data_IF_267140249048
#
_entry.id   IF_267140249048
#
_cell.length_a   1.000
_cell.length_b   1.000
_cell.length_c   1.000
_cell.angle_alpha   90.00
_cell.angle_beta   90.00
_cell.angle_gamma   90.00
#
_symmetry.space_group_name_H-M   'P 1'
#
loop_
_entity.id
_entity.type
_entity.pdbx_description
1 polymer ?
#
# COMPACT_ATOMS: atom_id res chain seq x y z
N UNK A 1 -1.89 10.93 -8.15
CA UNK A 1 -2.34 9.51 -7.34
C UNK A 1 -2.32 8.64 -7.21
N UNK A 2 -2.19 8.39 -5.81
CA UNK A 2 -1.46 6.47 -5.85
C UNK A 2 -2.35 5.48 -5.92
N UNK A 3 -2.55 4.34 -6.56
CA UNK A 3 -3.59 3.37 -5.74
C UNK A 3 -3.21 2.21 -5.88
N UNK A 4 -3.77 0.91 -5.08
CA UNK A 4 -3.30 -0.15 -5.31
C UNK A 4 -4.31 -1.24 -5.46
N UNK A 5 -3.85 -1.77 -6.63
CA UNK A 5 -4.97 -2.89 -7.59
C UNK A 5 -4.25 -4.30 -6.88
N UNK A 6 -5.01 -5.19 -7.11
CA UNK A 6 -4.71 -6.78 -6.94
C UNK A 6 -5.09 -7.48 -8.33
N UNK A 7 -4.54 -8.20 -8.91
CA UNK A 7 -4.39 -9.17 -10.06
C UNK A 7 -4.47 -11.07 -9.33
N UNK A 8 -5.36 -11.61 -9.76
CA UNK A 8 -5.18 -12.85 -9.54
C UNK A 8 -4.45 -14.23 -10.55
N UNK A 9 -4.04 -14.79 -10.18
CA UNK A 9 -4.07 -16.15 -10.92
C UNK A 9 -5.14 -17.28 -10.80
N UNK A 10 -5.22 -18.03 -11.84
CA UNK A 10 -6.12 -18.84 -11.57
C UNK A 10 -5.33 -20.02 -11.32
N UNK A 11 -4.54 -20.16 -9.79
CA UNK A 11 -3.76 -21.68 -9.99
C UNK A 11 -4.03 -21.59 -8.42
N UNK A 12 -3.61 -22.77 -7.88
CA UNK A 12 -4.03 -23.26 -6.54
C UNK A 12 -2.64 -22.60 -5.71
N UNK A 13 -1.59 -22.54 -6.32
CA UNK A 13 -0.30 -22.42 -6.24
C UNK A 13 0.90 -21.14 -6.27
N UNK A 14 1.26 -20.69 -5.10
CA UNK A 14 2.17 -19.67 -5.19
C UNK A 14 3.34 -19.74 -6.01
N UNK A 15 4.11 -19.13 -6.09
CA UNK A 15 5.80 -18.68 -6.19
C UNK A 15 6.80 -19.44 -5.39
N UNK A 16 6.05 -19.59 -4.06
CA UNK A 16 6.92 -20.32 -3.16
C UNK A 16 6.14 -22.02 -2.94
N UNK A 17 5.06 -22.38 -2.96
CA UNK A 17 5.39 -23.76 -3.44
C UNK A 17 5.57 -24.35 -4.52
N UNK A 18 5.09 -23.72 -5.77
CA UNK A 18 6.43 -24.09 -7.05
C UNK A 18 7.29 -24.35 -7.12
N UNK A 19 8.42 -23.71 -6.61
CA UNK A 19 10.06 -23.45 -5.95
C UNK A 19 10.19 -24.80 -5.15
N UNK A 20 9.01 -25.02 -4.09
CA UNK A 20 9.62 -26.02 -3.30
C UNK A 20 9.06 -27.26 -3.78
N UNK A 21 8.43 -27.28 -5.05
CA UNK A 21 7.93 -28.50 -5.63
C UNK A 21 9.21 -29.05 -6.66
N UNK A 22 9.79 -28.04 -6.92
CA UNK A 22 10.53 -27.94 -8.48
C UNK A 22 12.13 -28.73 -7.26
N UNK A 23 12.09 -27.99 -6.18
CA UNK A 23 13.38 -28.55 -5.55
C UNK A 23 13.57 -30.21 -4.89
N UNK A 24 12.27 -30.42 -4.62
CA UNK A 24 11.47 -31.94 -4.44
C UNK A 24 12.01 -32.68 -5.40
N UNK A 25 11.59 -32.41 -6.63
CA UNK A 25 11.34 -33.24 -7.51
C UNK A 25 12.92 -33.29 -7.81
N UNK A 26 13.98 -32.21 -8.21
CA UNK A 26 15.42 -32.08 -8.77
C UNK A 26 16.14 -32.77 -7.32
N UNK A 27 15.65 -32.84 -6.29
CA UNK A 27 16.12 -33.97 -5.02
C UNK A 27 15.82 -35.08 -5.49
N UNK A 28 14.64 -35.44 -5.74
CA UNK A 28 14.22 -36.55 -6.30
C UNK A 28 14.70 -37.73 -7.27
N UNK A 29 15.39 -36.95 -8.40
CA UNK A 29 16.03 -36.96 -9.34
C UNK A 29 17.79 -37.39 -9.40
N UNK A 30 18.38 -37.09 -7.72
CA UNK A 30 19.26 -37.49 -7.55
C UNK A 30 19.59 -38.88 -7.00
N UNK A 31 20.57 -39.66 -7.10
CA UNK A 31 20.65 -41.47 -6.82
C UNK A 31 20.64 -41.58 -5.25
N UNK A 32 19.87 -42.52 -4.99
CA UNK A 32 19.48 -42.72 -3.02
C UNK A 32 20.84 -42.54 -2.43
N UNK A 33 22.03 -42.91 -3.06
CA UNK A 33 23.03 -42.56 -2.65
C UNK A 33 24.30 -41.28 -2.61
N UNK A 34 23.03 -40.25 -3.07
CA UNK A 34 23.54 -38.93 -2.98
C UNK A 34 24.11 -38.47 -1.88
N UNK A 35 25.47 -37.96 -1.84
CA UNK A 35 26.13 -37.45 0.11
C UNK A 35 25.21 -36.22 -0.07
N UNK A 36 25.02 -35.91 1.23
CA UNK A 36 24.41 -34.87 1.86
C UNK A 36 24.81 -33.01 1.57
N UNK A 37 26.37 -33.76 0.78
CA UNK A 37 27.34 -32.37 0.36
C UNK A 37 26.18 -32.04 -0.73
N UNK A 38 26.11 -33.22 -1.81
CA UNK A 38 25.60 -32.77 -3.57
C UNK A 38 24.37 -32.17 -3.55
N UNK A 39 23.57 -32.72 -1.92
CA UNK A 39 21.72 -32.56 -2.07
C UNK A 39 21.78 -30.90 -1.71
N UNK A 40 22.48 -29.77 -0.79
CA UNK A 40 23.17 -28.67 -0.08
C UNK A 40 23.59 -28.19 -1.04
N UNK A 41 24.32 -28.68 -2.17
CA UNK A 41 24.60 -27.82 -3.09
C UNK A 41 23.73 -27.43 -4.14
N UNK A 42 23.03 -28.69 -4.59
CA UNK A 42 22.14 -28.58 -5.20
C UNK A 42 20.83 -27.59 -4.97
N UNK A 43 20.83 -27.57 -3.63
CA UNK A 43 19.96 -26.37 -3.23
C UNK A 43 20.14 -25.49 -3.32
N UNK A 44 21.79 -25.12 -3.14
CA UNK A 44 22.12 -23.36 -2.94
C UNK A 44 22.32 -22.64 -4.51
N UNK A 45 22.45 -23.25 -5.42
CA UNK A 45 21.96 -23.37 -6.61
C UNK A 45 20.56 -22.54 -7.35
N UNK A 46 19.48 -23.67 -6.70
CA UNK A 46 18.73 -23.39 -7.17
C UNK A 46 18.02 -21.99 -6.37
N UNK A 47 18.77 -22.02 -4.70
CA UNK A 47 18.47 -20.60 -4.04
C UNK A 47 18.76 -19.90 -4.98
N UNK A 48 20.20 -19.57 -5.40
CA UNK A 48 20.79 -18.69 -6.13
C UNK A 48 19.71 -18.09 -7.30
N UNK A 49 19.16 -18.88 -7.96
CA UNK A 49 18.59 -18.93 -9.51
C UNK A 49 16.90 -18.56 -9.06
N UNK A 50 16.50 -18.57 -7.56
CA UNK A 50 15.13 -18.39 -7.24
C UNK A 50 14.82 -16.84 -7.73
N UNK A 51 13.39 -16.78 -8.92
CA UNK A 51 13.02 -15.41 -8.52
C UNK A 51 12.09 -15.25 -7.49
N UNK A 52 12.10 -13.61 -7.12
CA UNK A 52 10.95 -13.16 -6.01
C UNK A 52 9.95 -13.84 -6.12
N UNK A 53 9.50 -14.09 -5.09
CA UNK A 53 8.10 -14.87 -5.02
C UNK A 53 7.13 -13.76 -5.26
N UNK A 54 6.34 -13.46 -6.49
CA UNK A 54 5.26 -12.16 -6.43
C UNK A 54 3.84 -12.96 -6.44
N UNK A 55 3.73 -14.25 -6.98
CA UNK A 55 2.51 -14.81 -6.66
C UNK A 55 2.15 -15.22 -5.11
N UNK A 56 1.86 -14.52 -4.41
CA UNK A 56 1.28 -14.92 -2.89
C UNK A 56 0.09 -14.92 -2.57
N UNK A 57 -0.30 -15.38 -1.57
CA UNK A 57 -2.04 -15.43 -1.12
C UNK A 57 -1.85 -14.29 0.18
N UNK A 58 -3.17 -13.10 -0.30
CA UNK A 58 -3.40 -12.32 0.31
C UNK A 58 -4.39 -11.43 0.36
N UNK A 59 -4.12 -10.28 1.28
CA UNK A 59 -6.24 -9.88 1.05
C UNK A 59 -6.19 -9.17 -0.18
N UNK A 60 -7.58 -9.79 -0.83
CA UNK A 60 -8.10 -10.23 -2.29
C UNK A 60 -8.89 -9.14 -1.85
N UNK A 61 -8.89 -7.96 -2.93
CA UNK A 61 -10.92 -7.19 -2.75
C UNK A 61 -11.10 -7.95 -3.42
N UNK A 62 -11.64 -9.34 -4.03
CA UNK A 62 -12.64 -10.19 -4.44
C UNK A 62 -12.86 -11.22 -3.68
N UNK A 63 -11.95 -11.01 -2.42
CA UNK A 63 -11.98 -12.36 -1.22
C UNK A 63 -12.06 -14.06 -1.93
N UNK A 64 -10.96 -13.94 -3.08
CA UNK A 64 -10.35 -14.36 -3.94
C UNK A 64 -9.10 -15.72 -2.45
N UNK A 65 -9.16 -17.11 -2.84
CA UNK A 65 -8.19 -17.84 -2.05
C UNK A 65 -7.07 -17.98 -3.04
N UNK A 66 -6.83 -17.41 -4.44
CA UNK A 66 -6.14 -17.90 -5.50
C UNK A 66 -5.17 -17.04 -4.98
N UNK A 67 -3.75 -17.22 -5.11
CA UNK A 67 -2.41 -16.41 -5.69
C UNK A 67 -2.31 -15.11 -6.25
N UNK A 68 -1.85 -13.71 -5.51
CA UNK A 68 -2.35 -12.78 -5.87
C UNK A 68 -0.96 -12.12 -6.25
N UNK A 69 -0.99 -10.61 -7.24
CA UNK A 69 0.12 -9.88 -7.21
C UNK A 69 -0.16 -8.26 -7.38
N UNK A 70 0.03 -7.51 -6.15
CA UNK A 70 -0.07 -6.03 -5.47
C UNK A 70 0.11 -5.50 -7.05
N UNK A 71 -0.42 -4.52 -7.48
CA UNK A 71 0.24 -3.27 -8.47
C UNK A 71 -0.44 -2.07 -8.26
N UNK A 72 1.11 -1.25 -7.51
CA UNK A 72 0.94 -0.41 -7.13
C UNK A 72 0.54 1.00 -8.85
N UNK A 73 -0.10 1.58 -8.62
CA UNK A 73 0.01 2.93 -9.81
C UNK A 73 -0.06 4.43 -9.59
N UNK A 74 1.18 4.84 -10.01
CA UNK A 74 0.90 5.98 -10.10
C UNK A 74 0.56 6.92 -11.30
N UNK A 75 -0.56 7.80 -10.98
CA UNK A 75 -0.76 8.78 -11.86
C UNK A 75 -0.86 10.34 -11.91
N UNK A 76 -0.41 11.50 -13.45
CA UNK A 76 -0.42 12.36 -12.39
C UNK A 76 -1.45 13.26 -12.45
N UNK A 77 -1.64 14.38 -12.41
CA UNK A 77 -3.39 15.09 -12.13
C UNK A 77 -4.47 14.96 -13.08
N UNK A 78 -3.62 14.80 -14.39
CA UNK A 78 -4.68 14.50 -15.49
C UNK A 78 -5.08 13.00 -15.86
N UNK A 79 -4.70 12.07 -15.20
CA UNK A 79 -5.09 10.46 -14.83
C UNK A 79 -4.04 9.95 -15.78
N UNK A 80 -2.25 10.34 -16.29
CA UNK A 80 -1.74 9.62 -16.85
C UNK A 80 -1.07 8.90 -16.05
N UNK A 81 -0.82 7.49 -16.59
CA UNK A 81 0.09 6.57 -15.27
C UNK A 81 1.76 7.06 -16.05
N UNK A 82 2.48 7.67 -14.61
CA UNK A 82 3.50 7.95 -15.10
C UNK A 82 4.65 6.67 -14.26
N UNK A 83 4.44 5.78 -13.80
CA UNK A 83 4.89 4.81 -12.69
C UNK A 83 3.97 3.94 -12.58
N UNK A 84 4.47 2.29 -12.84
CA UNK A 84 3.67 1.37 -11.88
C UNK A 84 4.45 0.60 -11.60
N UNK A 85 4.61 -0.39 -10.40
CA UNK A 85 5.39 -1.20 -9.46
C UNK A 85 4.40 -2.58 -8.99
N UNK A 86 5.30 -4.08 -8.94
CA UNK A 86 4.33 -5.32 -9.01
C UNK A 86 5.10 -5.60 -7.53
N UNK A 87 4.14 -5.89 -6.92
CA UNK A 87 4.45 -6.46 -5.06
C UNK A 87 3.91 -7.79 -5.09
N UNK A 88 4.79 -8.67 -3.68
CA UNK A 88 4.21 -9.63 -3.90
C UNK A 88 2.61 -9.63 -3.09
N UNK A 89 1.73 -9.96 -3.27
CA UNK A 89 0.77 -10.06 -3.16
C UNK A 89 -0.08 -10.20 -1.78
N UNK A 90 1.02 -10.72 -0.72
CA UNK A 90 0.92 -10.24 0.76
C UNK A 90 1.73 -8.78 0.87
N UNK A 91 1.74 -8.13 0.32
CA UNK A 91 2.76 -7.13 0.68
C UNK A 91 1.86 -6.13 1.17
N UNK A 92 1.49 -5.27 2.33
CA UNK A 92 1.00 -4.32 2.78
C UNK A 92 0.94 -3.10 1.81
N UNK A 93 -0.33 -2.48 1.95
CA UNK A 93 -0.42 -1.39 0.54
C UNK A 93 0.18 -0.16 1.29
N UNK A 94 0.26 0.18 2.76
CA UNK A 94 1.02 1.32 3.83
C UNK A 94 2.12 1.08 3.25
N UNK A 95 3.04 0.10 3.09
CA UNK A 95 4.66 -0.50 2.59
C UNK A 95 4.72 -0.11 1.05
N UNK A 96 4.01 -0.35 0.40
CA UNK A 96 4.07 -0.24 -1.14
C UNK A 96 3.72 0.84 -1.35
N UNK A 97 3.31 2.47 -0.51
CA UNK A 97 3.24 3.55 -0.95
C UNK A 97 4.68 3.84 -0.71
N UNK A 98 5.34 3.78 0.62
CA UNK A 98 6.77 4.43 1.13
C UNK A 98 7.51 4.06 -0.43
N UNK A 99 8.10 2.91 -0.31
CA UNK A 99 8.40 2.13 -1.54
C UNK A 99 8.28 2.69 -3.18
N UNK A 100 7.23 2.98 -3.22
CA UNK A 100 6.88 3.91 -4.48
C UNK A 100 7.38 5.24 -4.49
N UNK A 101 7.26 5.73 -3.68
CA UNK A 101 7.42 7.51 -3.30
C UNK A 101 8.93 7.33 -3.19
N UNK A 102 9.47 6.79 -2.62
CA UNK A 102 10.96 7.15 -2.53
C UNK A 102 11.50 6.79 -3.93
N UNK A 103 11.62 5.73 -4.62
CA UNK A 103 11.69 5.08 -5.57
C UNK A 103 11.54 6.49 -6.85
N UNK A 104 10.15 7.33 -6.86
CA UNK A 104 9.49 8.33 -7.75
C UNK A 104 10.29 9.46 -7.49
N UNK A 105 10.45 9.99 -6.21
CA UNK A 105 11.79 10.61 -6.08
C UNK A 105 13.02 10.95 -6.68
N UNK A 106 13.55 9.59 -6.21
CA UNK A 106 14.91 9.37 -6.58
C UNK A 106 14.67 9.36 -8.27
N UNK A 107 14.32 8.94 -9.08
CA UNK A 107 14.15 8.32 -10.74
C UNK A 107 13.63 9.66 -11.27
N UNK A 108 12.74 10.76 -10.57
CA UNK A 108 12.26 11.77 -11.06
C UNK A 108 12.78 12.88 -10.72
N UNK A 109 13.56 12.91 -9.58
CA UNK A 109 13.88 14.08 -8.92
C UNK A 109 12.92 15.28 -8.49
N UNK A 110 11.76 14.49 -7.81
CA UNK A 110 10.62 15.05 -7.19
C UNK A 110 10.65 15.43 -5.61
N UNK A 111 10.85 17.10 -5.80
CA UNK A 111 11.17 17.55 -4.47
C UNK A 111 10.06 17.86 -3.53
N UNK A 112 9.40 18.58 -4.67
CA UNK A 112 7.72 18.52 -3.94
C UNK A 112 6.63 18.17 -4.54
N UNK A 113 5.89 17.12 -3.66
CA UNK A 113 4.70 16.48 -4.39
C UNK A 113 3.67 16.66 -3.42
N UNK A 114 2.40 16.79 -3.96
CA UNK A 114 0.97 16.24 -3.13
C UNK A 114 0.79 14.94 -3.34
N UNK A 115 0.76 14.33 -2.30
CA UNK A 115 0.64 12.31 -2.14
C UNK A 115 -1.49 12.50 -2.12
N UNK A 116 -1.69 12.34 -3.09
CA UNK A 116 -3.24 11.99 -3.05
C UNK A 116 -3.51 10.46 -3.25
N UNK A 117 -4.10 10.11 -1.93
CA UNK A 117 -4.38 8.06 -1.87
C UNK A 117 -5.65 7.90 -0.93
N UNK A 118 -6.02 6.60 -1.09
CA UNK A 118 -7.42 6.45 -0.10
C UNK A 118 -6.83 6.24 1.26
N UNK A 119 -8.05 5.63 1.58
CA UNK A 119 -8.18 5.41 3.03
C UNK A 119 -7.18 4.36 3.60
N UNK A 120 -6.90 3.60 2.91
CA UNK A 120 -6.05 2.26 3.34
C UNK A 120 -4.48 2.75 3.81
N UNK A 121 -3.86 4.15 3.01
CA UNK A 121 -3.02 5.10 3.26
C UNK A 121 -2.78 6.00 4.29
N UNK A 122 -4.01 6.25 4.95
CA UNK A 122 -4.05 7.47 6.10
C UNK A 122 -3.49 6.42 7.04
N UNK A 123 -2.76 6.37 7.26
CA UNK A 123 -1.48 6.11 9.02
C UNK A 123 -0.86 7.51 9.40
N UNK A 124 -1.02 7.42 10.63
CA UNK A 124 0.32 8.27 11.33
C UNK A 124 1.81 7.75 10.58
N UNK A 125 1.73 7.09 10.53
CA UNK A 125 3.30 6.92 10.13
C UNK A 125 3.23 7.12 8.59
N UNK A 126 2.79 7.16 7.88
CA UNK A 126 2.72 7.43 6.62
C UNK A 126 2.61 8.77 6.60
N UNK A 127 1.55 9.65 7.32
CA UNK A 127 1.52 10.98 7.73
C UNK A 127 3.08 12.46 8.32
N UNK A 128 3.00 11.50 9.09
CA UNK A 128 4.68 11.94 9.72
C UNK A 128 5.53 12.30 8.74
N UNK A 129 6.08 10.73 8.26
CA UNK A 129 6.86 10.89 6.95
C UNK A 129 6.79 11.74 5.55
N UNK A 130 5.74 11.88 5.44
CA UNK A 130 5.25 13.09 4.40
C UNK A 130 5.53 13.93 4.96
N UNK A 131 5.18 14.45 6.13
CA UNK A 131 5.57 15.46 6.98
C UNK A 131 7.04 16.24 7.09
N UNK A 132 8.01 14.68 7.09
CA UNK A 132 9.65 14.98 7.03
C UNK A 132 9.76 15.03 6.11
N UNK A 133 9.59 14.83 5.12
CA UNK A 133 9.94 14.49 3.57
C UNK A 133 9.43 15.78 2.72
N UNK A 134 8.93 16.93 3.75
CA UNK A 134 8.06 18.28 3.05
C UNK A 134 7.42 17.65 1.88
N UNK A 135 6.75 16.53 1.98
CA UNK A 135 5.55 16.40 0.93
C UNK A 135 3.96 17.05 1.34
N UNK A 136 3.40 17.71 0.47
CA UNK A 136 1.80 17.78 1.04
C UNK A 136 1.33 16.36 0.78
N UNK A 137 -0.19 16.42 1.47
CA UNK A 137 -0.77 15.43 0.97
C UNK A 137 -2.34 15.43 1.38
N UNK A 138 -2.82 14.38 0.56
CA UNK A 138 -4.94 14.67 0.47
C UNK A 138 -5.01 12.97 0.46
N UNK A 139 -5.45 12.61 1.60
CA UNK A 139 -5.52 11.68 2.26
C UNK A 139 -7.40 11.13 2.37
N UNK A 140 -7.57 10.06 1.74
CA UNK A 140 -8.83 9.89 2.33
C UNK A 140 -9.17 9.32 4.03
N UNK A 141 -10.23 9.87 4.69
CA UNK A 141 -10.21 9.59 6.23
C UNK A 141 -11.66 8.23 6.38
N UNK A 142 -11.56 7.53 6.66
CA UNK A 142 -12.90 6.58 7.33
C UNK A 142 -13.27 6.97 8.84
N UNK A 143 -14.62 7.56 8.35
CA UNK A 143 -15.72 7.82 9.28
C UNK A 143 -15.64 6.50 10.32
N UNK A 144 -15.51 5.00 10.13
CA UNK A 144 -16.12 4.06 10.49
C UNK A 144 -14.82 3.64 11.60
N UNK A 145 -13.36 4.14 11.18
CA UNK A 145 -12.35 4.12 12.06
C UNK A 145 -11.54 4.46 12.78
N UNK A 146 -12.75 5.69 12.83
CA UNK A 146 -12.73 6.96 13.85
C UNK A 146 -13.29 7.02 14.94
N UNK A 147 -12.66 7.20 16.49
CA UNK A 147 -13.64 7.03 17.64
C UNK A 147 -14.94 7.81 17.58
N UNK A 148 -15.96 7.08 18.24
CA UNK A 148 -17.35 7.47 18.21
C UNK A 148 -17.29 9.12 18.55
N UNK A 149 -16.76 9.44 19.57
CA UNK A 149 -16.34 11.05 20.02
C UNK A 149 -16.00 11.78 19.61
N UNK A 150 -15.10 11.29 18.23
CA UNK A 150 -14.44 12.35 17.65
C UNK A 150 -15.80 12.82 16.32
N UNK A 151 -16.66 10.68 15.92
CA UNK A 151 -17.07 11.27 14.92
C UNK A 151 -18.31 12.37 15.28
N UNK A 152 -19.10 12.16 16.27
CA UNK A 152 -19.86 13.33 17.23
C UNK A 152 -19.75 14.76 17.26
N UNK A 153 -18.05 14.92 17.27
CA UNK A 153 -18.15 16.44 17.32
C UNK A 153 -18.03 16.59 15.82
N UNK A 154 -17.19 16.12 15.08
CA UNK A 154 -17.28 16.50 13.59
C UNK A 154 -18.40 16.46 13.21
N UNK A 155 -19.53 15.86 13.30
CA UNK A 155 -20.61 15.72 12.96
C UNK A 155 -22.06 16.74 13.31
N UNK A 156 -21.52 17.87 14.40
CA UNK A 156 -22.46 18.69 15.00
C UNK A 156 -23.02 19.45 13.85
N UNK A 157 -23.91 20.12 13.97
CA UNK A 157 -24.65 21.02 12.55
C UNK A 157 -24.09 22.15 12.82
N UNK A 158 -22.91 22.66 13.64
CA UNK A 158 -22.63 24.22 13.72
C UNK A 158 -21.06 24.43 12.38
N UNK A 159 -20.57 24.96 11.97
CA UNK A 159 -19.68 25.09 10.86
C UNK A 159 -19.86 24.53 9.58
N UNK A 160 -20.69 24.22 9.34
CA UNK A 160 -21.55 23.73 7.60
C UNK A 160 -21.39 24.87 7.05
N UNK A 161 -21.29 24.89 5.66
CA UNK A 161 -20.97 26.12 4.42
C UNK A 161 -21.74 25.03 3.26
N UNK A 162 -22.08 25.71 2.14
CA UNK A 162 -23.00 24.90 1.63
C UNK A 162 -22.25 25.64 0.32
N UNK A 163 -21.80 24.48 -0.27
CA UNK A 163 -20.91 24.49 -1.77
C UNK A 163 -21.98 24.36 -3.09
N UNK A 164 -22.25 25.37 -3.26
CA UNK A 164 -23.57 25.73 -4.50
C UNK A 164 -23.26 25.36 -5.71
N UNK A 165 -21.52 25.16 -5.96
CA UNK A 165 -21.28 24.48 -7.26
C UNK A 165 -21.25 23.14 -7.37
N UNK A 166 -21.08 22.36 -6.16
CA UNK A 166 -21.32 20.79 -5.98
C UNK A 166 -22.34 20.31 -5.07
N UNK A 167 -23.56 21.42 -4.94
CA UNK A 167 -24.66 20.74 -4.65
C UNK A 167 -24.56 19.88 -2.95
N UNK A 168 -23.21 20.14 -2.19
CA UNK A 168 -23.07 19.65 -0.99
C UNK A 168 -23.38 20.77 0.19
N UNK A 169 -23.23 20.14 1.50
CA UNK A 169 -22.51 20.20 2.45
C UNK A 169 -20.60 20.46 2.84
N UNK A 170 -19.74 21.16 3.18
CA UNK A 170 -18.53 21.03 3.69
C UNK A 170 -18.41 21.75 5.10
N UNK A 171 -17.27 21.16 5.76
CA UNK A 171 -17.52 21.33 7.08
C UNK A 171 -15.38 21.42 6.77
N UNK A 172 -14.79 22.42 7.60
CA UNK A 172 -13.47 22.24 7.73
C UNK A 172 -13.25 22.17 9.11
N UNK A 173 -12.56 21.32 9.24
CA UNK A 173 -11.85 20.96 10.48
C UNK A 173 -10.34 21.64 10.46
N UNK A 174 -9.70 22.30 11.50
CA UNK A 174 -8.59 22.54 11.85
C UNK A 174 -7.87 20.92 12.91
N UNK A 175 -6.98 20.49 12.63
CA UNK A 175 -6.42 19.29 13.44
C UNK A 175 -4.85 19.30 12.92
N UNK A 176 -4.00 18.44 14.19
CA UNK A 176 -2.44 18.66 14.54
C UNK A 176 -2.42 16.96 14.37
N UNK A 177 -1.28 16.92 13.80
CA UNK A 177 -0.77 15.61 13.55
C UNK A 177 0.54 16.07 14.56
N UNK A 178 0.08 14.73 15.80
CA UNK A 178 0.97 14.89 16.92
C UNK A 178 2.08 13.47 17.16
N UNK A 179 3.32 13.67 17.40
CA UNK A 179 4.02 12.28 17.65
C UNK A 179 3.77 11.89 19.03
N UNK A 180 4.42 10.51 19.06
CA UNK A 180 4.31 9.61 20.26
C UNK A 180 4.40 10.45 21.79
N UNK A 181 5.53 11.55 21.67
CA UNK A 181 5.55 12.54 22.79
C UNK A 181 4.47 13.53 22.93
N UNK A 182 3.80 13.96 21.94
CA UNK A 182 2.43 14.69 22.13
C UNK A 182 2.92 16.17 21.30
N UNK A 183 4.05 16.18 20.80
CA UNK A 183 4.88 17.27 20.10
C UNK A 183 3.93 17.20 18.63
N UNK A 184 3.33 18.43 18.40
CA UNK A 184 2.88 18.87 17.42
C UNK A 184 3.76 19.01 16.12
N UNK A 185 3.76 17.70 15.39
CA UNK A 185 4.62 17.94 13.68
C UNK A 185 4.12 18.65 12.53
N UNK A 186 2.91 18.68 12.45
CA UNK A 186 2.62 19.91 11.38
C UNK A 186 0.71 19.71 11.54
N UNK A 187 0.46 21.01 11.45
CA UNK A 187 -1.29 21.22 11.30
C UNK A 187 -1.66 21.09 9.77
N UNK A 188 -2.95 20.10 9.94
CA UNK A 188 -3.74 20.07 8.62
C UNK A 188 -5.26 20.48 8.86
N UNK A 189 -5.83 20.03 7.56
CA UNK A 189 -7.29 20.23 7.31
C UNK A 189 -7.87 19.09 7.35
N UNK A 190 -8.82 18.84 8.11
CA UNK A 190 -10.10 17.47 7.90
C UNK A 190 -10.77 18.56 7.21
N UNK A 191 -11.09 18.23 5.60
CA UNK A 191 -12.45 18.62 5.05
C UNK A 191 -13.59 17.18 4.63
N UNK A 192 -14.66 17.92 5.61
CA UNK A 192 -16.20 16.37 5.75
C UNK A 192 -16.60 17.15 4.57
N UNK A 193 -17.30 16.74 4.33
CA UNK A 193 -18.20 16.72 2.80
C UNK A 193 -19.98 15.67 3.04
N UNK A 194 -21.07 16.25 2.69
CA UNK A 194 -21.97 15.46 2.90
C UNK A 194 -23.11 16.01 1.65
N UNK A 195 -23.42 14.84 1.09
CA UNK A 195 -24.35 14.93 0.05
C UNK A 195 -25.55 14.07 0.40
N UNK A 196 -26.66 14.55 -0.09
CA UNK A 196 -28.03 13.99 -0.06
C UNK A 196 -27.67 12.72 -0.76
#
# INVERSE_FOLDING_TARGET
FYDVTNTWFETVWGDEHQWAMEVEKQLSALPSEAALEEKRQLIEKLERNRTSSLRMRGPSKECRKDPIVSIAMVVDRDGIPIDFRVYPGNSSEKTTMKCSIDELAKTYKITNAVVVADNGLNTNANLSRLVKENQGFLLAHSLSKAKQSSVDEWLKDTGWEWDKEKERKIKIIPSSLVDEDGVVQTDYRMVIGWSE
#
